data_IF_160623607091
#
_entry.id   IF_160623607091
#
_cell.length_a   1.000
_cell.length_b   1.000
_cell.length_c   1.000
_cell.angle_alpha   90.00
_cell.angle_beta   90.00
_cell.angle_gamma   90.00
#
_symmetry.space_group_name_H-M   'P 1'
#
loop_
_entity.id
_entity.type
_entity.pdbx_description
1 polymer ?
#
# COMPACT_ATOMS: atom_id res chain seq x y z
N UNK A 1 -3.40 23.58 8.62
CA UNK A 1 -1.95 23.17 8.94
C UNK A 1 -2.35 21.47 8.71
N UNK A 2 -1.81 21.16 7.68
CA UNK A 2 -1.65 20.18 7.40
C UNK A 2 -0.53 19.06 7.82
N UNK A 3 -0.32 18.92 9.06
CA UNK A 3 0.57 17.76 9.44
C UNK A 3 0.48 16.49 8.86
N UNK A 4 1.73 16.33 7.60
CA UNK A 4 1.94 14.98 7.00
C UNK A 4 2.99 14.80 8.13
N UNK A 5 2.46 13.74 9.32
CA UNK A 5 3.29 13.09 10.37
C UNK A 5 4.36 12.33 9.37
N UNK A 6 5.28 13.05 9.54
CA UNK A 6 7.03 13.15 9.31
C UNK A 6 7.07 11.50 8.86
N UNK A 7 6.96 10.76 7.57
CA UNK A 7 6.55 9.35 7.27
C UNK A 7 8.08 8.50 6.76
N UNK A 8 8.09 7.37 7.66
CA UNK A 8 8.91 6.77 8.05
C UNK A 8 9.89 7.11 6.29
N UNK A 9 11.02 8.36 6.25
CA UNK A 9 11.92 8.36 5.38
C UNK A 9 13.04 7.05 5.23
N UNK A 10 11.94 6.04 4.73
CA UNK A 10 12.60 4.82 4.39
C UNK A 10 13.59 5.04 2.87
N UNK A 11 14.31 5.00 3.38
CA UNK A 11 15.77 5.45 1.79
C UNK A 11 15.38 4.47 0.63
N UNK A 12 14.54 3.28 0.64
CA UNK A 12 14.31 2.69 -0.57
C UNK A 12 12.77 2.45 -0.36
N UNK A 13 11.95 3.48 -0.27
CA UNK A 13 10.77 3.04 -0.39
C UNK A 13 10.13 3.88 -1.76
N UNK A 14 9.46 3.22 -2.67
CA UNK A 14 8.81 3.71 -3.85
C UNK A 14 8.13 4.60 -3.42
N UNK A 15 7.37 4.77 -2.84
CA UNK A 15 6.03 5.64 -2.72
C UNK A 15 6.96 6.77 -1.60
N UNK A 16 7.51 6.78 -0.72
CA UNK A 16 8.00 7.73 0.18
C UNK A 16 9.38 8.71 0.00
N UNK A 17 10.24 7.92 -0.56
CA UNK A 17 11.87 7.98 -0.69
C UNK A 17 11.80 9.39 -0.95
N UNK A 18 12.97 10.18 -1.25
CA UNK A 18 13.36 11.26 -1.68
C UNK A 18 13.01 11.18 -3.09
N UNK A 19 12.95 10.28 -4.30
CA UNK A 19 12.78 10.54 -5.53
C UNK A 19 11.45 9.26 -5.65
N UNK A 20 10.55 9.16 -4.45
CA UNK A 20 9.21 8.42 -4.43
C UNK A 20 8.25 9.07 -5.01
N UNK A 21 6.80 8.26 -5.54
CA UNK A 21 6.07 8.47 -6.20
C UNK A 21 5.13 10.13 -5.35
N UNK A 22 5.32 10.04 -4.23
CA UNK A 22 4.45 11.22 -3.07
C UNK A 22 5.12 12.13 -3.01
N UNK A 23 6.56 12.09 -3.01
CA UNK A 23 7.19 12.78 -2.91
C UNK A 23 8.47 13.78 -3.61
N UNK A 24 8.48 13.31 -4.92
CA UNK A 24 8.94 13.44 -6.47
C UNK A 24 8.72 14.92 -7.23
N UNK A 25 9.15 15.51 -7.27
CA UNK A 25 8.59 17.12 -7.99
C UNK A 25 7.68 17.07 -9.25
N UNK A 26 6.93 17.59 -9.33
CA UNK A 26 5.84 17.30 -10.49
C UNK A 26 6.94 16.92 -12.08
N UNK A 27 6.50 16.01 -12.67
CA UNK A 27 7.56 16.02 -13.75
C UNK A 27 6.96 14.56 -14.44
N UNK A 28 7.40 14.17 -15.72
CA UNK A 28 7.25 13.28 -16.62
C UNK A 28 6.78 12.05 -15.89
N UNK A 29 7.99 11.63 -15.04
CA UNK A 29 7.58 10.18 -13.76
C UNK A 29 6.78 10.08 -12.92
N UNK A 30 6.07 11.29 -12.50
CA UNK A 30 5.04 11.57 -11.81
C UNK A 30 3.63 11.16 -12.64
N UNK A 31 3.71 11.89 -14.36
CA UNK A 31 2.59 11.66 -14.51
C UNK A 31 2.35 10.34 -15.14
N UNK A 32 3.41 9.42 -15.27
CA UNK A 32 2.96 7.92 -16.37
C UNK A 32 2.75 7.37 -14.33
N UNK A 33 3.34 7.37 -13.48
CA UNK A 33 2.68 6.93 -12.16
C UNK A 33 1.86 6.81 -11.88
N UNK A 34 1.19 8.13 -11.94
CA UNK A 34 -0.16 8.62 -11.39
C UNK A 34 -1.05 7.94 -12.71
N UNK A 35 -0.92 7.93 -14.25
CA UNK A 35 -1.04 7.22 -15.32
C UNK A 35 -2.17 5.66 -14.84
N UNK A 36 -0.42 5.11 -14.66
CA UNK A 36 -0.94 3.71 -14.37
C UNK A 36 -1.66 3.58 -13.18
N UNK A 37 -1.69 4.09 -11.92
CA UNK A 37 -2.04 3.94 -10.59
C UNK A 37 -3.57 4.76 -11.69
N UNK A 38 -4.43 5.34 -11.64
CA UNK A 38 -5.31 5.85 -12.01
C UNK A 38 -6.03 4.97 -12.98
N UNK A 39 -5.76 4.49 -13.76
CA UNK A 39 -6.17 3.45 -14.89
C UNK A 39 -6.09 1.93 -14.38
N UNK A 40 -5.09 1.53 -13.73
CA UNK A 40 -4.89 -0.04 -12.86
C UNK A 40 -5.87 0.03 -12.05
N UNK A 41 -5.93 0.90 -11.29
CA UNK A 41 -6.07 0.89 -9.88
C UNK A 41 -7.54 1.63 -9.35
N UNK A 42 -7.69 2.92 -10.06
CA UNK A 42 -8.89 3.79 -9.57
C UNK A 42 -9.88 3.71 -10.37
N UNK A 43 -9.83 3.69 -11.52
CA UNK A 43 -10.47 3.27 -12.37
C UNK A 43 -12.03 2.54 -11.55
N UNK A 44 -12.89 2.80 -12.31
CA UNK A 44 -13.95 1.81 -11.75
C UNK A 44 -13.95 0.40 -12.42
N UNK A 45 -13.86 0.49 -13.59
CA UNK A 45 -14.07 -0.94 -14.39
C UNK A 45 -12.81 -1.68 -13.20
N UNK A 46 -11.32 -1.09 -13.09
CA UNK A 46 -10.19 -1.69 -12.29
C UNK A 46 -10.32 -1.97 -11.15
N UNK A 47 -11.44 -0.87 -10.69
CA UNK A 47 -11.80 -1.43 -9.11
C UNK A 47 -12.89 -2.53 -8.93
N UNK A 48 -13.62 -2.92 -9.60
CA UNK A 48 -14.50 -3.60 -9.71
C UNK A 48 -13.76 -5.56 -9.96
N UNK A 49 -12.91 -5.36 -11.31
CA UNK A 49 -11.97 -6.36 -11.44
C UNK A 49 -11.34 -6.61 -10.31
N UNK A 50 -10.52 -6.07 -9.63
CA UNK A 50 -10.15 -5.94 -8.51
C UNK A 50 -10.84 -6.39 -7.01
N UNK A 51 -11.79 -6.43 -7.38
CA UNK A 51 -12.94 -6.50 -6.11
C UNK A 51 -12.76 -7.71 -4.86
N UNK A 52 -12.31 -8.80 -5.91
CA UNK A 52 -11.79 -10.14 -5.06
C UNK A 52 -10.61 -10.03 -4.49
N UNK A 53 -9.79 -9.67 -5.01
CA UNK A 53 -7.90 -9.65 -4.42
C UNK A 53 -8.34 -8.52 -3.71
N UNK A 54 -8.82 -7.65 -3.49
CA UNK A 54 -8.99 -6.61 -2.19
C UNK A 54 -10.05 -7.10 -0.75
N UNK A 55 -10.59 -7.86 -1.40
CA UNK A 55 -11.32 -8.85 -0.23
C UNK A 55 -10.53 -9.89 0.18
N UNK A 56 -9.96 -10.18 -0.23
CA UNK A 56 -8.88 -11.33 0.27
C UNK A 56 -7.23 -10.79 1.22
N UNK A 57 -7.37 -9.41 0.71
CA UNK A 57 -6.73 -9.00 1.19
C UNK A 57 -6.81 -8.19 2.41
N UNK A 58 -7.87 -7.70 2.62
CA UNK A 58 -8.76 -7.43 3.84
C UNK A 58 -8.91 -8.55 5.09
N UNK A 59 -9.27 -9.79 4.22
CA UNK A 59 -9.49 -10.53 5.28
C UNK A 59 -8.10 -11.23 5.95
N UNK A 60 -6.79 -11.23 4.88
CA UNK A 60 -5.77 -11.38 5.69
C UNK A 60 -5.01 -10.42 6.47
N UNK A 61 -5.62 -9.25 6.47
CA UNK A 61 -5.05 -7.98 7.39
C UNK A 61 -6.07 -8.25 8.23
N UNK A 62 -7.23 -8.53 8.52
CA UNK A 62 -7.84 -8.44 10.12
C UNK A 62 -7.58 -9.70 10.38
N UNK A 63 -7.17 -11.21 9.89
CA UNK A 63 -6.51 -12.26 10.73
C UNK A 63 -5.36 -11.57 10.97
N UNK A 64 -4.94 -11.20 10.68
CA UNK A 64 -3.03 -10.52 11.02
C UNK A 64 -3.33 -9.80 12.48
N UNK A 65 -4.55 -8.78 12.29
CA UNK A 65 -4.64 -8.07 14.17
C UNK A 65 -5.56 -9.01 14.47
N UNK A 66 -6.37 -9.89 14.33
CA UNK A 66 -6.50 -10.47 15.58
C UNK A 66 -5.79 -11.92 15.89
N UNK A 67 -4.54 -12.16 15.12
CA UNK A 67 -3.47 -12.90 16.22
C UNK A 67 -2.66 -11.98 16.89
N UNK A 68 -2.49 -10.80 16.47
CA UNK A 68 -1.69 -9.88 17.40
C UNK A 68 -2.58 -9.28 18.67
N UNK A 69 -3.67 -9.33 18.35
CA UNK A 69 -4.58 -8.67 19.45
C UNK A 69 -4.71 -10.09 20.97
N UNK A 70 -4.88 -11.20 20.37
CA UNK A 70 -5.08 -12.50 20.88
C UNK A 70 -3.48 -12.57 21.91
N UNK A 71 -2.57 -12.16 21.47
CA UNK A 71 -0.89 -12.22 22.15
C UNK A 71 -1.07 -11.06 22.62
N UNK A 72 -1.74 -9.88 22.80
CA UNK A 72 -1.78 -8.63 23.36
C UNK A 72 -0.89 -7.41 22.88
N UNK A 73 -0.70 -8.08 21.50
CA UNK A 73 0.35 -7.17 20.85
C UNK A 73 0.14 -5.74 20.74
N UNK A 74 1.12 -4.48 21.05
CA UNK A 74 0.61 -3.44 20.68
C UNK A 74 1.27 -2.89 19.21
N UNK A 75 0.38 -2.28 18.37
CA UNK A 75 0.35 -2.75 16.78
C UNK A 75 0.18 -1.01 16.47
N UNK A 76 1.14 -0.26 15.57
CA UNK A 76 1.33 0.91 14.61
C UNK A 76 -0.06 0.87 13.30
N UNK A 77 -1.24 1.49 13.95
CA UNK A 77 -1.95 1.05 13.11
C UNK A 77 -1.83 1.89 11.45
N UNK A 78 -0.87 2.65 11.44
CA UNK A 78 -0.31 3.28 10.27
C UNK A 78 0.41 2.22 9.43
N UNK A 79 1.50 1.70 10.31
CA UNK A 79 1.80 0.54 9.33
C UNK A 79 1.29 -0.40 8.75
N UNK A 80 0.43 -1.09 9.99
CA UNK A 80 -0.16 -1.97 9.21
C UNK A 80 -1.25 -1.22 8.14
N UNK A 81 -1.43 -0.54 8.09
CA UNK A 81 -2.26 -0.07 7.35
C UNK A 81 -1.78 0.49 5.87
N UNK A 82 -0.50 0.78 5.89
CA UNK A 82 0.90 0.63 4.96
C UNK A 82 0.94 -0.82 4.26
N UNK A 83 1.28 -1.72 4.66
CA UNK A 83 1.31 -2.89 4.80
C UNK A 83 0.17 -3.53 3.93
N UNK A 84 -1.45 -3.46 4.39
CA UNK A 84 -2.07 -3.47 3.91
C UNK A 84 -2.59 -2.77 2.43
N UNK A 85 -1.97 -1.66 2.00
CA UNK A 85 -1.97 -0.99 0.66
C UNK A 85 -0.88 -1.21 0.06
N UNK A 86 0.31 -1.89 0.58
CA UNK A 86 1.39 -2.10 -0.89
C UNK A 86 1.00 -3.62 -1.18
N UNK A 87 0.03 -4.44 -0.31
CA UNK A 87 -0.48 -5.71 -0.71
C UNK A 87 -1.30 -5.82 -1.65
N UNK A 88 -2.26 -5.03 -1.52
CA UNK A 88 -3.49 -4.74 -2.59
C UNK A 88 -2.71 -4.07 -4.05
N UNK A 89 -2.14 -2.89 -3.72
CA UNK A 89 -1.10 -2.51 -5.17
C UNK A 89 -0.52 -3.46 -5.61
N UNK A 90 0.47 -4.38 -5.13
CA UNK A 90 1.26 -5.14 -5.66
C UNK A 90 0.58 -6.37 -6.16
N UNK A 91 -0.63 -6.98 -5.55
CA UNK A 91 -1.76 -7.94 -6.22
C UNK A 91 -2.49 -7.72 -7.41
N UNK A 92 -2.83 -6.00 -7.42
CA UNK A 92 -3.56 -5.65 -8.37
C UNK A 92 -2.40 -5.43 -9.99
N UNK A 93 -1.23 -5.41 -9.64
CA UNK A 93 0.17 -4.69 -10.33
C UNK A 93 0.67 -5.56 -10.95
N UNK A 94 1.17 -6.67 -10.30
CA UNK A 94 1.87 -8.03 -10.29
C UNK A 94 1.33 -9.19 -10.24
N UNK A 95 0.09 -9.14 -9.84
CA UNK A 95 -0.63 -10.39 -9.68
C UNK A 95 -0.16 -11.46 -8.82
N UNK A 96 0.62 -10.38 -7.65
CA UNK A 96 1.23 -11.11 -6.48
C UNK A 96 1.02 -10.08 -5.33
N UNK A 97 0.89 -10.66 -3.91
CA UNK A 97 1.30 -9.86 -2.89
C UNK A 97 2.51 -9.80 -2.39
N UNK A 98 2.59 -8.63 -1.91
CA UNK A 98 4.05 -8.63 -1.42
C UNK A 98 4.18 -8.97 0.50
N UNK A 99 4.18 -10.19 0.50
CA UNK A 99 4.34 -10.74 1.81
C UNK A 99 5.55 -10.50 2.44
N UNK A 100 5.92 -9.80 3.67
CA UNK A 100 7.49 -10.06 4.16
C UNK A 100 7.76 -11.57 4.82
N UNK A 101 8.18 -12.28 3.37
CA UNK A 101 9.02 -13.57 4.34
C UNK A 101 9.79 -13.05 5.13
N UNK A 102 9.65 -13.72 6.25
CA UNK A 102 10.66 -13.59 7.74
C UNK A 102 11.93 -14.58 7.42
N UNK A 103 12.50 -13.92 7.04
CA UNK A 103 14.11 -14.37 6.74
C UNK A 103 14.89 -14.34 8.47
#
# INVERSE_FOLDING_TARGET
NVSIRALPTNEGSIFFGPSGFLTAPYGDYLKFAKKIIVTKLLRPQALQRSRCDREDEVNRFYSSLLDKAMKKESVDVGEEAMKLINNIICKILMGRSCSEENG
#
